data_IF_236384913715
#
_entry.id   IF_236384913715
#
_cell.length_a   1.000
_cell.length_b   1.000
_cell.length_c   1.000
_cell.angle_alpha   90.00
_cell.angle_beta   90.00
_cell.angle_gamma   90.00
#
_symmetry.space_group_name_H-M   'P 1'
#
loop_
_entity.id
_entity.type
_entity.pdbx_description
1 polymer ?
#
# COMPACT_ATOMS: atom_id res chain seq x y z
N UNK A 1 18.58 1.97 -16.23
CA UNK A 1 18.31 2.59 -14.82
C UNK A 1 19.36 1.97 -13.85
N UNK A 2 20.05 2.55 -13.19
CA UNK A 2 20.50 1.61 -12.27
C UNK A 2 19.24 2.24 -11.12
N UNK A 3 19.28 0.93 -10.22
CA UNK A 3 18.11 1.52 -8.96
C UNK A 3 19.19 1.86 -8.05
N UNK A 4 20.05 2.30 -8.33
CA UNK A 4 21.01 3.29 -7.26
C UNK A 4 20.16 4.69 -7.28
N UNK A 5 19.86 5.15 -8.38
CA UNK A 5 19.38 7.05 -8.07
C UNK A 5 18.44 7.46 -7.18
N UNK A 6 17.26 6.17 -7.29
CA UNK A 6 16.31 6.09 -6.09
C UNK A 6 17.09 5.77 -4.23
N UNK A 7 18.06 5.06 -4.48
CA UNK A 7 18.65 4.16 -3.14
C UNK A 7 19.18 5.81 -2.75
N UNK A 8 20.17 6.31 -3.55
CA UNK A 8 20.76 7.64 -3.30
C UNK A 8 19.89 8.69 -2.90
N UNK A 9 18.67 8.95 -3.70
CA UNK A 9 17.78 10.19 -3.17
C UNK A 9 17.42 9.46 -1.55
N UNK A 10 16.67 8.54 -1.55
CA UNK A 10 16.83 7.97 -0.09
C UNK A 10 17.44 7.86 1.01
N UNK A 11 18.72 7.39 0.61
CA UNK A 11 20.20 7.35 1.66
C UNK A 11 20.56 9.22 2.07
N UNK A 12 20.64 10.08 0.76
CA UNK A 12 20.73 11.11 1.13
C UNK A 12 19.89 11.86 2.14
N UNK A 13 18.73 11.61 1.73
CA UNK A 13 17.64 12.40 2.58
C UNK A 13 17.85 12.17 4.00
N UNK A 14 17.97 10.29 4.17
CA UNK A 14 18.20 9.62 5.80
C UNK A 14 19.44 10.68 7.07
N UNK A 15 20.70 10.72 5.44
CA UNK A 15 21.55 11.32 6.20
C UNK A 15 21.47 13.04 6.26
N UNK A 16 21.10 13.74 5.78
CA UNK A 16 20.26 15.35 5.66
C UNK A 16 19.71 15.46 6.88
N UNK A 17 18.69 14.71 7.22
CA UNK A 17 17.54 14.79 7.89
C UNK A 17 16.40 15.70 7.48
N UNK A 18 16.54 15.17 6.19
CA UNK A 18 15.64 16.65 5.21
C UNK A 18 13.61 15.64 5.43
N UNK A 19 12.89 16.46 4.84
CA UNK A 19 11.63 15.98 4.99
C UNK A 19 11.37 15.14 3.89
N UNK A 20 10.03 14.07 3.84
CA UNK A 20 9.39 13.66 2.78
C UNK A 20 9.29 14.37 1.14
N UNK A 21 9.78 13.63 0.31
CA UNK A 21 10.29 14.88 -0.97
C UNK A 21 9.43 13.71 -2.30
N UNK A 22 8.74 14.43 -3.20
CA UNK A 22 8.10 14.02 -4.12
C UNK A 22 8.80 13.79 -5.53
N UNK A 23 9.39 12.96 -6.31
CA UNK A 23 9.96 12.41 -7.48
C UNK A 23 9.66 12.07 -9.23
N UNK A 24 9.09 13.25 -10.12
CA UNK A 24 8.26 12.11 -11.22
C UNK A 24 9.85 12.12 -11.65
N UNK A 25 10.03 10.68 -12.11
CA UNK A 25 10.87 10.00 -13.27
C UNK A 25 10.12 9.54 -14.67
N UNK A 26 10.57 9.97 -15.27
CA UNK A 26 10.09 9.66 -17.20
C UNK A 26 11.37 8.65 -17.68
N UNK A 27 11.02 7.58 -17.99
CA UNK A 27 11.81 6.44 -18.19
C UNK A 27 11.72 6.70 -19.75
N UNK A 28 12.30 7.47 -20.46
CA UNK A 28 12.59 8.03 -22.18
C UNK A 28 13.72 6.62 -23.33
N UNK A 29 13.12 6.71 -24.08
CA UNK A 29 13.86 5.51 -24.94
C UNK A 29 15.20 5.45 -25.29
N UNK A 30 16.05 6.54 -24.80
CA UNK A 30 17.54 6.55 -24.88
C UNK A 30 17.74 5.96 -23.53
N UNK A 31 17.22 5.63 -22.35
CA UNK A 31 17.64 4.54 -21.16
C UNK A 31 17.19 3.45 -21.65
N UNK A 32 16.40 3.04 -22.19
CA UNK A 32 15.55 1.52 -22.37
C UNK A 32 16.67 0.85 -23.60
N UNK A 33 17.16 1.76 -24.30
CA UNK A 33 18.54 0.75 -25.17
C UNK A 33 19.37 0.10 -24.44
N UNK A 34 20.10 0.20 -22.88
CA UNK A 34 21.22 0.13 -22.27
C UNK A 34 20.95 -1.53 -21.46
N UNK A 35 19.48 -0.85 -20.60
CA UNK A 35 18.89 -2.39 -19.57
C UNK A 35 17.95 -3.19 -20.40
N UNK A 36 17.53 -3.26 -21.54
CA UNK A 36 16.87 -4.49 -22.57
C UNK A 36 15.31 -4.43 -21.65
N UNK A 37 15.01 -4.06 -20.39
CA UNK A 37 13.80 -4.37 -20.32
C UNK A 37 12.79 -3.30 -19.44
N UNK A 38 12.81 -2.05 -19.79
CA UNK A 38 12.36 -1.08 -19.24
C UNK A 38 11.13 -0.69 -20.32
N UNK A 39 9.83 -1.33 -19.71
CA UNK A 39 8.74 -0.60 -20.74
C UNK A 39 8.58 1.25 -20.66
N UNK A 40 8.79 1.86 -21.48
CA UNK A 40 8.76 3.65 -21.64
C UNK A 40 7.30 3.92 -20.74
N UNK A 41 7.97 4.92 -19.77
CA UNK A 41 6.47 4.94 -18.75
C UNK A 41 7.22 6.38 -17.38
N UNK A 42 6.17 6.88 -16.96
CA UNK A 42 6.36 7.73 -15.75
C UNK A 42 6.44 7.29 -14.98
N UNK A 43 7.46 7.13 -13.69
CA UNK A 43 7.37 6.62 -11.97
C UNK A 43 7.25 7.77 -11.56
N UNK A 44 6.27 7.79 -10.52
CA UNK A 44 6.16 8.86 -9.18
C UNK A 44 6.68 8.28 -7.51
N UNK A 45 7.94 8.55 -7.45
CA UNK A 45 8.17 7.89 -6.35
C UNK A 45 7.90 8.97 -4.93
N UNK A 46 7.18 8.96 -3.88
CA UNK A 46 7.29 9.49 -2.55
C UNK A 46 8.31 9.09 -1.95
N UNK A 47 9.20 9.70 -1.26
CA UNK A 47 10.42 9.49 -0.43
C UNK A 47 10.46 9.74 0.92
N UNK A 48 9.42 8.88 1.44
CA UNK A 48 9.43 9.21 3.10
C UNK A 48 10.44 8.73 3.87
N UNK A 49 11.10 9.69 4.64
CA UNK A 49 11.78 9.34 5.67
C UNK A 49 11.37 8.78 6.97
N UNK A 50 11.77 7.23 7.89
CA UNK A 50 11.17 7.48 9.22
C UNK A 50 12.89 7.53 9.91
N UNK A 51 12.81 8.22 10.52
CA UNK A 51 14.08 8.80 11.76
C UNK A 51 13.69 8.16 12.92
N UNK A 52 12.99 8.13 13.68
CA UNK A 52 12.49 7.32 14.93
C UNK A 52 11.68 6.51 14.78
N UNK A 53 12.00 4.78 15.33
CA UNK A 53 11.03 3.61 14.73
C UNK A 53 9.47 3.60 15.22
N UNK A 54 9.65 4.76 16.45
CA UNK A 54 7.87 5.27 16.86
C UNK A 54 7.42 6.05 16.13
N UNK A 55 7.91 6.26 15.31
CA UNK A 55 7.10 7.17 14.28
C UNK A 55 6.04 6.31 13.04
N UNK A 56 6.90 5.15 13.10
CA UNK A 56 6.18 3.81 12.43
C UNK A 56 5.70 2.75 13.16
N UNK A 57 6.54 2.35 14.56
CA UNK A 57 6.14 1.20 14.80
C UNK A 57 4.78 0.97 15.39
N UNK A 58 3.86 1.99 15.45
CA UNK A 58 2.66 1.20 15.93
C UNK A 58 1.72 1.02 14.67
N UNK A 59 2.02 1.70 13.62
CA UNK A 59 1.38 1.59 11.89
C UNK A 59 1.36 0.18 11.72
N UNK A 60 2.97 -0.03 11.81
CA UNK A 60 3.23 -0.92 11.38
C UNK A 60 2.51 -2.33 11.70
N UNK A 61 2.54 -2.55 13.56
CA UNK A 61 2.28 -3.52 14.16
C UNK A 61 0.50 -4.17 13.77
N UNK A 62 -0.54 -2.97 13.90
CA UNK A 62 -1.64 -2.99 13.05
C UNK A 62 -2.02 -3.19 11.37
N UNK A 63 -1.43 -3.01 11.19
CA UNK A 63 -0.87 -3.45 9.75
C UNK A 63 -1.03 -5.09 9.80
N UNK A 64 -0.05 -5.50 10.22
CA UNK A 64 0.20 -6.75 10.47
C UNK A 64 -0.69 -7.40 10.88
N UNK A 65 -1.09 -7.00 12.18
CA UNK A 65 -2.55 -7.64 12.88
C UNK A 65 -3.84 -7.77 11.52
N UNK A 66 -3.83 -6.80 10.91
CA UNK A 66 -5.41 -6.84 9.24
C UNK A 66 -4.73 -7.99 8.52
N UNK A 67 -3.56 -8.07 8.42
CA UNK A 67 -3.10 -9.09 7.16
C UNK A 67 -3.15 -10.34 8.12
N UNK A 68 -3.50 -10.32 9.43
CA UNK A 68 -2.90 -12.00 9.81
C UNK A 68 -5.02 -12.59 10.38
N UNK A 69 -5.47 -11.21 10.93
CA UNK A 69 -7.23 -11.56 11.04
C UNK A 69 -7.66 -10.41 11.66
N UNK A 70 -7.16 -8.78 11.68
CA UNK A 70 -7.28 -8.26 12.48
C UNK A 70 -8.31 -7.15 11.47
N UNK A 71 -8.77 -5.96 12.47
CA UNK A 71 -9.57 -5.10 11.78
C UNK A 71 -8.41 -4.25 10.55
N UNK A 72 -9.37 -3.91 9.08
CA UNK A 72 -8.53 -3.28 8.24
C UNK A 72 -8.41 -2.24 8.84
N UNK A 73 -7.35 -1.72 8.08
CA UNK A 73 -6.94 -0.28 8.48
C UNK A 73 -5.98 0.38 7.43
N UNK A 74 -5.92 1.46 6.87
CA UNK A 74 -5.74 2.33 5.78
C UNK A 74 -4.47 3.40 6.28
N UNK A 75 -3.80 3.91 5.09
CA UNK A 75 -2.36 4.96 5.71
C UNK A 75 -2.48 5.91 4.11
N UNK A 76 -3.36 6.94 4.33
CA UNK A 76 -3.32 7.95 3.85
C UNK A 76 -1.58 9.07 3.23
N UNK A 77 -1.35 9.33 2.69
CA UNK A 77 -0.18 9.79 2.46
C UNK A 77 -0.10 10.92 1.42
N UNK A 78 -0.38 12.14 1.73
CA UNK A 78 -0.03 13.25 1.10
C UNK A 78 1.10 13.22 0.23
N UNK A 79 1.20 13.83 -1.16
CA UNK A 79 1.71 13.31 -2.05
C UNK A 79 2.36 14.45 -3.25
N UNK A 80 1.43 15.85 -2.90
CA UNK A 80 1.63 16.95 -3.53
C UNK A 80 -0.30 17.93 -2.88
N UNK A 81 0.47 19.13 -2.37
CA UNK A 81 0.02 20.23 -1.89
C UNK A 81 -0.97 21.06 -2.69
N UNK A 82 -2.44 21.01 -2.92
CA UNK A 82 -3.18 21.97 -3.87
C UNK A 82 -2.75 23.47 -3.91
N UNK A 83 -3.27 23.97 -4.88
CA UNK A 83 -3.10 25.57 -4.52
C UNK A 83 -3.55 25.97 -3.45
N UNK A 84 -2.19 26.66 -2.81
CA UNK A 84 -2.42 27.70 -1.58
C UNK A 84 -3.01 26.72 -0.44
N UNK A 85 -2.50 25.73 -0.50
CA UNK A 85 -2.68 24.88 1.04
C UNK A 85 -1.38 24.57 1.78
N UNK A 86 -1.09 24.83 2.88
CA UNK A 86 -0.05 25.05 3.83
C UNK A 86 0.73 22.98 3.96
N UNK A 87 -0.71 22.48 3.39
CA UNK A 87 -0.02 21.01 3.34
C UNK A 87 1.36 20.25 3.43
N UNK A 88 2.09 19.58 3.84
CA UNK A 88 3.34 19.06 4.16
C UNK A 88 3.23 17.76 3.01
N UNK A 89 4.08 18.06 2.03
CA UNK A 89 4.42 16.48 1.59
C UNK A 89 4.77 15.54 2.66
N UNK A 90 4.25 14.27 2.36
CA UNK A 90 4.36 13.29 3.34
C UNK A 90 3.65 13.11 4.72
N UNK A 91 2.81 14.46 4.59
CA UNK A 91 1.76 14.33 5.79
C UNK A 91 0.83 13.02 5.35
N UNK A 92 0.68 12.23 6.82
CA UNK A 92 0.24 11.36 6.68
C UNK A 92 -0.88 11.02 7.79
N UNK A 93 -2.19 10.23 7.50
CA UNK A 93 -3.16 10.50 8.48
C UNK A 93 -2.98 8.82 8.22
N UNK A 94 -3.63 7.93 9.20
CA UNK A 94 -3.59 6.47 10.00
C UNK A 94 -5.15 6.26 10.08
N UNK A 95 -6.28 5.62 9.06
CA UNK A 95 -7.44 5.42 9.29
C UNK A 95 -7.44 3.91 9.56
N UNK A 96 -8.51 3.80 10.77
CA UNK A 96 -8.73 2.39 10.97
C UNK A 96 -10.37 2.44 10.55
N UNK A 97 -11.08 1.32 10.48
CA UNK A 97 -12.13 0.58 10.24
C UNK A 97 -13.13 1.00 11.63
N UNK A 98 -13.15 1.61 12.71
CA UNK A 98 -14.09 1.99 13.71
C UNK A 98 -14.20 3.71 13.93
N UNK A 99 -13.82 4.05 12.23
CA UNK A 99 -13.33 5.49 12.13
C UNK A 99 -12.38 6.56 12.94
N UNK A 100 -11.93 5.73 14.01
CA UNK A 100 -10.63 6.46 14.30
C UNK A 100 -9.26 7.17 13.80
N UNK A 101 -8.77 8.01 13.66
CA UNK A 101 -7.84 8.59 13.03
C UNK A 101 -6.34 8.93 13.69
N UNK A 102 -5.46 8.94 13.06
CA UNK A 102 -3.90 9.56 13.48
C UNK A 102 -3.42 10.44 12.65
N UNK A 103 -3.10 11.57 13.18
CA UNK A 103 -2.66 12.19 11.81
C UNK A 103 -3.49 12.83 10.86
N UNK A 104 -3.06 13.60 10.18
CA UNK A 104 -4.05 14.48 9.04
C UNK A 104 -3.05 14.78 8.10
N UNK A 105 -3.94 15.08 6.36
CA UNK A 105 -3.21 15.45 5.17
C UNK A 105 -3.07 16.96 5.43
N UNK A 106 -3.34 17.86 5.96
CA UNK A 106 -3.33 18.87 6.14
C UNK A 106 -4.73 19.66 6.27
N UNK A 107 -5.62 19.41 5.57
CA UNK A 107 -6.77 19.95 5.68
C UNK A 107 -8.13 19.56 6.54
N UNK A 108 -9.63 19.78 6.00
CA UNK A 108 -10.73 18.84 7.40
C UNK A 108 -10.86 18.13 5.47
N UNK A 109 -11.56 18.56 4.62
CA UNK A 109 -11.47 17.93 3.14
C UNK A 109 -11.07 17.28 2.96
N UNK A 110 -9.48 17.45 2.96
CA UNK A 110 -8.48 16.07 2.44
C UNK A 110 -8.80 14.97 3.68
N UNK A 111 -8.45 14.93 4.44
CA UNK A 111 -9.14 13.89 6.59
C UNK A 111 -10.79 13.26 5.31
N UNK A 112 -11.30 14.06 5.09
CA UNK A 112 -13.42 13.48 4.93
C UNK A 112 -12.82 13.00 3.09
N UNK A 113 -12.11 13.46 2.57
CA UNK A 113 -11.84 12.55 0.97
C UNK A 113 -11.26 11.57 1.21
N UNK A 114 -10.01 11.74 1.95
CA UNK A 114 -9.08 10.26 2.35
C UNK A 114 -10.12 9.29 2.89
N UNK A 115 -10.80 9.66 4.26
CA UNK A 115 -11.76 8.76 5.04
C UNK A 115 -12.76 7.93 4.29
N UNK A 116 -13.07 8.49 3.07
CA UNK A 116 -14.21 7.97 2.19
C UNK A 116 -13.63 7.13 1.42
N UNK A 117 -12.47 7.09 1.07
CA UNK A 117 -11.57 6.86 -0.02
C UNK A 117 -11.17 4.82 0.76
N UNK A 118 -10.65 5.47 1.85
CA UNK A 118 -9.98 4.46 2.63
C UNK A 118 -11.05 3.33 2.62
N UNK A 119 -12.54 3.87 3.51
CA UNK A 119 -13.63 2.87 3.57
C UNK A 119 -13.61 1.86 2.25
N UNK A 120 -13.82 2.62 1.64
CA UNK A 120 -13.96 1.52 0.38
C UNK A 120 -13.15 0.67 -0.29
N UNK A 121 -11.74 1.02 0.23
CA UNK A 121 -10.37 0.55 0.00
C UNK A 121 -10.62 -0.96 0.72
N UNK A 122 -10.51 -0.78 1.61
CA UNK A 122 -10.45 -1.44 3.23
C UNK A 122 -11.06 -2.73 2.86
N UNK A 123 -11.98 -2.89 2.16
CA UNK A 123 -13.06 -4.14 1.43
C UNK A 123 -12.21 -4.93 1.02
N UNK A 124 -11.03 -4.63 0.17
CA UNK A 124 -10.03 -5.34 -0.73
C UNK A 124 -9.03 -5.49 -0.19
N UNK A 125 -8.55 -4.73 0.33
CA UNK A 125 -7.34 -4.65 0.63
C UNK A 125 -6.12 -3.65 -0.35
N UNK A 126 -6.98 -2.77 -1.35
CA UNK A 126 -6.58 -1.82 -2.04
C UNK A 126 -5.37 -0.76 -1.85
N UNK A 127 -5.15 -0.02 -3.36
CA UNK A 127 -4.81 1.18 -3.06
C UNK A 127 -5.19 2.19 -3.87
N UNK A 128 -5.48 3.45 -3.97
CA UNK A 128 -5.30 4.05 -5.00
C UNK A 128 -4.77 5.79 -5.06
N UNK A 129 -4.51 5.90 -5.85
CA UNK A 129 -3.88 7.34 -5.89
C UNK A 129 -4.95 8.35 -6.43
N UNK A 130 -5.27 9.55 -5.75
CA UNK A 130 -5.97 10.23 -5.86
C UNK A 130 -5.77 11.89 -6.31
N UNK A 131 -6.59 12.67 -6.76
CA UNK A 131 -6.59 14.21 -7.63
C UNK A 131 -7.64 14.76 -7.29
N UNK A 132 -7.86 15.48 -6.09
CA UNK A 132 -8.82 16.24 -6.02
C UNK A 132 -8.93 17.76 -6.41
N UNK A 133 -10.81 18.19 -6.53
CA UNK A 133 -10.88 19.24 -7.46
C UNK A 133 -9.81 20.62 -7.61
N UNK A 134 -8.96 20.48 -5.85
CA UNK A 134 -8.04 21.63 -5.33
C UNK A 134 -6.75 21.23 -5.88
N UNK A 135 -6.98 20.35 -6.87
CA UNK A 135 -4.91 19.98 -7.42
C UNK A 135 -4.12 19.13 -6.47
N UNK A 136 -4.77 19.15 -4.98
CA UNK A 136 -4.34 18.05 -3.99
C UNK A 136 -4.15 16.35 -4.39
N UNK A 137 -3.19 15.99 -4.32
CA UNK A 137 -2.59 14.57 -4.33
C UNK A 137 -2.29 14.18 -3.56
N UNK A 138 -2.98 12.77 -3.13
CA UNK A 138 -2.39 11.75 -1.68
C UNK A 138 -2.83 10.14 -2.49
N UNK A 139 -2.06 9.70 -2.01
CA UNK A 139 -2.20 8.10 -2.20
C UNK A 139 -2.82 7.64 -0.70
N UNK A 140 -3.55 6.49 -0.82
CA UNK A 140 -4.27 5.60 -0.20
C UNK A 140 -3.39 4.00 -0.05
N UNK A 141 -3.32 3.59 0.59
CA UNK A 141 -2.96 2.10 1.21
C UNK A 141 -4.23 1.40 2.09
N UNK A 142 -4.83 0.51 1.49
CA UNK A 142 -5.47 -0.05 2.51
C UNK A 142 -5.33 -1.66 2.94
N UNK A 143 -5.04 -1.88 4.10
CA UNK A 143 -4.69 -3.22 4.04
C UNK A 143 -5.73 -4.27 5.18
N UNK A 144 -5.83 -4.87 4.43
CA UNK A 144 -6.78 -5.99 5.36
C UNK A 144 -6.42 -7.57 5.35
N UNK A 145 -7.00 -8.73 5.23
CA UNK A 145 -6.81 -10.30 5.94
C UNK A 145 -6.95 -10.15 3.98
N UNK A 146 -5.78 -11.11 3.13
CA UNK A 146 -6.02 -11.80 2.05
C UNK A 146 -7.37 -12.74 2.29
N UNK A 147 -7.51 -12.45 0.81
CA UNK A 147 -8.78 -13.86 0.56
C UNK A 147 -8.53 -14.85 0.86
N UNK A 148 -10.02 -15.56 1.87
CA UNK A 148 -9.79 -16.73 2.44
C UNK A 148 -10.78 -17.99 1.19
N UNK A 149 -10.15 -18.57 0.85
CA UNK A 149 -10.35 -19.84 -0.16
C UNK A 149 -11.14 -21.14 1.35
N UNK A 150 -12.09 -21.54 1.22
CA UNK A 150 -12.67 -22.70 1.61
C UNK A 150 -12.92 -23.84 0.95
N UNK A 151 -12.33 -24.74 0.48
CA UNK A 151 -12.36 -25.73 -0.43
C UNK A 151 -12.91 -26.90 0.33
N UNK A 152 -14.54 -26.99 0.11
CA UNK A 152 -14.82 -28.63 0.53
C UNK A 152 -14.60 -29.57 -0.31
N UNK A 153 -14.02 -30.61 0.43
CA UNK A 153 -13.59 -31.55 -0.50
C UNK A 153 -12.39 -32.01 -1.26
N UNK A 154 -11.46 -32.83 -0.68
CA UNK A 154 -9.85 -33.24 -0.64
C UNK A 154 -9.56 -33.77 -2.10
N UNK A 155 -10.89 -33.81 -2.93
CA UNK A 155 -11.01 -34.56 -4.47
C UNK A 155 -9.66 -34.16 -5.12
N UNK A 156 -9.89 -34.92 -6.39
CA UNK A 156 -9.25 -34.30 -7.45
C UNK A 156 -9.15 -32.87 -7.97
N UNK A 157 -10.45 -32.43 -7.79
CA UNK A 157 -10.74 -30.97 -8.29
C UNK A 157 -10.00 -30.03 -7.35
N UNK A 158 -10.15 -30.16 -5.61
CA UNK A 158 -9.59 -29.32 -5.23
C UNK A 158 -7.90 -29.28 -4.66
N UNK A 159 -7.57 -30.57 -5.24
CA UNK A 159 -6.02 -30.56 -5.80
C UNK A 159 -5.63 -30.07 -6.78
N UNK A 160 -6.22 -29.53 -7.67
CA UNK A 160 -5.90 -28.75 -8.92
C UNK A 160 -6.43 -27.43 -8.48
N UNK A 161 -7.21 -27.03 -7.83
CA UNK A 161 -7.27 -25.67 -7.66
C UNK A 161 -6.35 -24.83 -6.32
N UNK A 162 -6.11 -26.04 -5.76
CA UNK A 162 -5.40 -25.08 -4.46
C UNK A 162 -4.07 -24.53 -4.64
N UNK A 163 -3.12 -25.17 -5.43
CA UNK A 163 -2.03 -24.22 -6.02
C UNK A 163 -2.53 -23.05 -6.72
N UNK A 164 -3.39 -23.06 -7.89
CA UNK A 164 -3.57 -22.59 -8.31
C UNK A 164 -4.12 -20.92 -7.17
N UNK A 165 -4.62 -21.28 -6.91
CA UNK A 165 -5.12 -20.35 -5.87
C UNK A 165 -4.05 -19.79 -5.32
N UNK A 166 -3.62 -20.40 -4.29
CA UNK A 166 -2.22 -20.49 -3.39
C UNK A 166 -1.38 -19.09 -4.48
N UNK A 167 -1.13 -19.49 -5.69
CA UNK A 167 -0.33 -18.80 -6.45
C UNK A 167 -1.39 -17.48 -6.79
N UNK A 168 -2.47 -17.50 -6.44
CA UNK A 168 -2.68 -15.67 -6.71
C UNK A 168 -3.11 -15.07 -5.38
N UNK A 169 -2.68 -15.77 -4.56
CA UNK A 169 -2.50 -14.88 -2.81
C UNK A 169 -3.86 -15.30 -2.20
N UNK A 170 -4.72 -15.94 -2.18
CA UNK A 170 -5.82 -16.48 -1.35
C UNK A 170 -4.91 -17.21 -0.12
N UNK A 171 -5.51 -17.41 1.00
CA UNK A 171 -5.13 -18.39 1.62
C UNK A 171 -6.26 -19.50 1.94
N UNK A 172 -5.71 -20.58 1.75
CA UNK A 172 -6.39 -21.41 1.14
C UNK A 172 -6.52 -22.49 2.44
N UNK A 173 -7.89 -22.70 2.52
CA UNK A 173 -8.38 -23.64 3.55
C UNK A 173 -8.89 -25.35 2.83
N UNK A 174 -8.47 -26.39 3.14
CA UNK A 174 -9.50 -27.38 2.43
C UNK A 174 -9.93 -28.40 3.54
N UNK A 175 -11.47 -28.75 3.63
CA UNK A 175 -11.70 -29.71 4.69
C UNK A 175 -12.46 -30.91 3.60
N UNK A 176 -12.22 -32.19 4.50
CA UNK A 176 -12.94 -33.73 4.32
C UNK A 176 -13.11 -34.35 5.26
N UNK A 177 -14.24 -34.75 5.06
CA UNK A 177 -14.83 -35.30 6.21
C UNK A 177 -14.05 -37.10 6.06
N UNK A 178 -13.36 -37.35 5.47
CA UNK A 178 -12.63 -38.66 5.17
C UNK A 178 -10.93 -38.42 5.34
N UNK A 179 -10.41 -38.84 6.24
CA UNK A 179 -9.13 -38.21 6.87
C UNK A 179 -8.05 -38.52 5.98
N UNK A 180 -8.06 -39.06 4.99
CA UNK A 180 -7.22 -39.78 3.63
C UNK A 180 -6.77 -38.75 3.02
N UNK A 181 -7.89 -37.69 2.77
CA UNK A 181 -7.84 -36.53 1.76
C UNK A 181 -7.53 -35.21 3.05
N UNK A 182 -8.07 -35.38 4.27
CA UNK A 182 -7.85 -34.20 5.50
C UNK A 182 -6.54 -34.23 6.04
N UNK A 183 -5.10 -33.96 5.08
CA UNK A 183 -3.83 -34.49 5.45
C UNK A 183 -3.05 -32.97 5.30
N UNK A 184 -2.28 -32.59 6.04
CA UNK A 184 -1.78 -31.19 6.22
C UNK A 184 -0.52 -31.52 4.59
#
# INVERSE_FOLDING_TARGET
MRGGDIWFAASELLKSGGTAEYREYQLNEDLAAEDGLVCGGTMFFLIDPVYEPGEYLDFAKEIEDAYTGGSPVALASLIRGGSGSPATIGAKMFIRHDGSTVGSLGSPELDDSAMEEAFELMVHGKNKYVVTGSGAEYFVEAYTTPPQLVLCGGGHVSKSIAPLAKTLGFRVFVTDDRQEFAKR
#
